data_IF_286604500558
#
_entry.id   IF_286604500558
#
_cell.length_a   1.000
_cell.length_b   1.000
_cell.length_c   1.000
_cell.angle_alpha   90.00
_cell.angle_beta   90.00
_cell.angle_gamma   90.00
#
_symmetry.space_group_name_H-M   'P 1'
#
loop_
_entity.id
_entity.type
_entity.pdbx_description
1 polymer ?
#
# COMPACT_ATOMS: atom_id res chain seq x y z
N UNK A 1 31.34 31.49 2.91
CA UNK A 1 29.66 30.35 3.58
C UNK A 1 30.56 29.23 3.92
N UNK A 2 31.15 29.46 5.73
CA UNK A 2 30.96 27.93 6.03
C UNK A 2 29.44 26.98 5.83
N UNK A 3 29.72 26.02 5.42
CA UNK A 3 28.99 24.65 5.20
C UNK A 3 28.25 24.35 6.27
N UNK A 4 26.74 24.05 6.22
CA UNK A 4 26.02 23.45 6.98
C UNK A 4 27.00 22.46 7.55
N UNK A 5 26.97 21.87 9.30
CA UNK A 5 27.39 20.60 9.08
C UNK A 5 26.39 19.38 8.79
N UNK A 6 26.74 18.12 8.48
CA UNK A 6 25.77 17.39 8.13
C UNK A 6 25.06 16.90 9.04
N UNK A 7 25.47 16.99 10.63
CA UNK A 7 24.75 16.37 11.89
C UNK A 7 23.60 17.43 11.92
N UNK A 8 23.72 18.46 11.87
CA UNK A 8 22.79 19.52 12.09
C UNK A 8 21.79 19.08 10.58
N UNK A 9 21.55 18.94 9.47
CA UNK A 9 20.78 18.87 8.43
C UNK A 9 20.18 17.37 8.61
N UNK A 10 20.23 16.54 9.09
CA UNK A 10 19.92 15.54 9.55
C UNK A 10 19.26 15.20 10.66
N UNK A 11 19.35 16.20 11.74
CA UNK A 11 18.91 16.65 12.87
C UNK A 11 17.28 17.24 12.32
N UNK A 12 17.67 18.62 11.25
CA UNK A 12 16.42 19.23 10.68
C UNK A 12 15.43 17.96 9.86
N UNK A 13 16.26 17.23 9.15
CA UNK A 13 15.38 16.34 8.44
C UNK A 13 14.66 15.72 9.24
N UNK A 14 15.13 15.19 10.08
CA UNK A 14 14.01 13.89 11.72
C UNK A 14 13.35 14.66 12.11
N UNK A 15 13.18 16.57 12.30
CA UNK A 15 12.40 17.27 12.89
C UNK A 15 11.44 17.95 12.31
N UNK A 16 11.16 17.91 11.07
CA UNK A 16 10.91 17.95 9.56
C UNK A 16 9.52 16.61 9.28
N UNK A 17 10.14 15.73 9.54
CA UNK A 17 9.26 14.45 9.41
C UNK A 17 8.82 13.99 10.72
N UNK A 18 9.24 14.59 11.60
CA UNK A 18 8.20 14.41 13.39
C UNK A 18 7.13 15.46 12.82
N UNK A 19 7.20 16.34 12.67
CA UNK A 19 6.29 17.66 12.35
C UNK A 19 5.29 17.48 11.51
N UNK A 20 5.57 16.58 10.51
CA UNK A 20 4.61 16.61 8.86
C UNK A 20 4.10 14.72 9.87
N UNK A 21 4.24 13.92 10.94
CA UNK A 21 3.80 12.66 11.56
C UNK A 21 2.64 13.35 11.76
N UNK A 22 1.60 12.88 10.70
CA UNK A 22 0.17 12.80 11.50
C UNK A 22 -0.54 11.80 12.53
N UNK A 23 -1.50 11.97 12.86
CA UNK A 23 -2.16 10.59 13.86
C UNK A 23 -2.49 9.25 12.99
N UNK A 24 -2.18 8.03 13.35
CA UNK A 24 -2.45 6.82 12.47
C UNK A 24 -4.06 7.10 12.16
N UNK A 25 -4.86 7.71 12.59
CA UNK A 25 -6.53 7.77 12.18
C UNK A 25 -6.83 9.16 11.30
N UNK A 26 -5.50 9.87 11.18
CA UNK A 26 -5.58 11.09 9.72
C UNK A 26 -4.77 10.40 8.54
N UNK A 27 -4.27 9.34 8.79
CA UNK A 27 -3.92 8.89 7.96
C UNK A 27 -4.46 9.04 6.42
N UNK A 28 -4.06 9.38 4.84
CA UNK A 28 -4.56 9.77 3.86
C UNK A 28 -5.63 10.89 4.32
N UNK A 29 -5.94 11.68 5.17
CA UNK A 29 -6.93 12.91 5.49
C UNK A 29 -6.70 14.02 4.43
N UNK A 30 -7.72 14.44 3.39
CA UNK A 30 -7.77 15.05 2.09
C UNK A 30 -7.45 13.87 0.84
N UNK A 31 -7.35 12.80 0.64
CA UNK A 31 -7.16 12.12 -0.10
C UNK A 31 -8.22 12.21 -1.10
N UNK A 32 -8.33 11.93 -2.52
CA UNK A 32 -9.42 12.32 -3.40
C UNK A 32 -10.13 10.71 -3.40
N UNK A 33 -11.24 10.85 -3.24
CA UNK A 33 -11.99 9.81 -3.60
C UNK A 33 -12.16 9.07 -5.07
N UNK A 34 -12.62 7.82 -5.08
CA UNK A 34 -12.08 7.41 -6.44
C UNK A 34 -13.30 6.88 -6.82
N UNK A 35 -14.66 6.93 -5.97
CA UNK A 35 -15.85 6.59 -6.42
C UNK A 35 -16.52 7.68 -6.29
N UNK A 36 -16.29 8.93 -5.83
CA UNK A 36 -16.90 10.02 -6.14
C UNK A 36 -16.53 10.96 -6.35
N UNK A 37 -15.30 10.98 -6.98
CA UNK A 37 -14.50 11.86 -7.48
C UNK A 37 -14.81 13.56 -7.03
N UNK A 38 -15.22 14.46 -7.56
CA UNK A 38 -15.64 15.54 -7.49
C UNK A 38 -16.79 15.93 -6.10
N UNK A 39 -17.43 15.26 -6.06
CA UNK A 39 -18.58 15.18 -5.02
C UNK A 39 -17.77 14.90 -3.62
N UNK A 40 -16.77 14.41 -3.41
CA UNK A 40 -16.15 14.23 -2.12
C UNK A 40 -15.06 15.17 -1.95
N UNK A 41 -14.85 16.54 -0.89
CA UNK A 41 -13.77 17.12 -0.96
C UNK A 41 -12.37 17.03 -0.24
N UNK A 42 -12.36 15.56 -0.42
CA UNK A 42 -11.32 14.11 0.66
C UNK A 42 -11.38 13.81 1.18
N UNK A 43 -11.01 12.59 1.90
CA UNK A 43 -10.87 11.72 3.25
C UNK A 43 -10.94 12.51 4.10
N UNK A 44 -12.21 12.17 4.90
CA UNK A 44 -11.86 12.76 6.42
C UNK A 44 -12.51 11.12 7.18
N UNK A 45 -11.17 10.33 7.51
CA UNK A 45 -11.72 8.82 7.81
C UNK A 45 -12.62 9.61 9.41
N UNK A 46 -13.30 8.66 9.58
CA UNK A 46 -14.28 8.26 10.82
C UNK A 46 -13.28 7.45 11.49
N UNK A 47 -12.76 7.78 12.63
CA UNK A 47 -12.13 6.50 13.29
C UNK A 47 -12.59 5.24 13.83
N UNK A 48 -13.80 5.49 14.00
CA UNK A 48 -14.62 4.08 14.78
C UNK A 48 -14.92 3.22 13.13
N UNK A 49 -16.13 4.04 12.20
CA UNK A 49 -16.86 3.14 11.47
C UNK A 49 -15.64 2.78 10.03
N UNK A 50 -14.45 3.73 9.90
CA UNK A 50 -13.10 3.22 9.24
C UNK A 50 -14.24 3.86 7.43
N UNK A 51 -15.10 4.65 7.48
CA UNK A 51 -15.59 5.39 6.60
C UNK A 51 -15.25 6.66 6.34
N UNK A 52 -15.27 7.74 4.81
CA UNK A 52 -15.09 8.79 5.20
C UNK A 52 -16.44 9.50 5.66
N UNK A 53 -16.27 10.54 6.66
CA UNK A 53 -17.18 11.63 6.68
C UNK A 53 -18.08 12.20 5.68
N UNK A 54 -17.54 12.62 4.82
CA UNK A 54 -17.65 12.88 3.62
C UNK A 54 -19.06 12.10 2.74
N UNK A 55 -18.40 11.30 2.01
CA UNK A 55 -18.97 10.53 1.18
C UNK A 55 -19.38 9.27 1.92
N UNK A 56 -18.96 8.76 3.11
CA UNK A 56 -19.68 7.31 3.43
C UNK A 56 -18.31 6.13 2.42
N UNK A 57 -17.73 6.05 1.53
CA UNK A 57 -16.70 5.41 1.39
C UNK A 57 -15.99 4.71 2.01
N UNK A 58 -15.50 3.84 2.14
CA UNK A 58 -14.39 3.10 3.38
C UNK A 58 -13.09 3.93 2.51
N UNK A 59 -12.25 3.58 3.22
CA UNK A 59 -11.04 4.15 2.91
C UNK A 59 -10.30 3.88 1.79
N UNK A 60 -10.37 2.18 1.36
CA UNK A 60 -9.94 1.51 0.08
C UNK A 60 -10.51 2.68 -1.13
N UNK A 61 -11.16 3.33 -0.98
CA UNK A 61 -11.91 4.16 -2.11
C UNK A 61 -11.60 5.37 -2.17
N UNK A 62 -10.25 5.95 -1.43
CA UNK A 62 -9.70 6.82 -1.24
C UNK A 62 -8.32 6.50 -2.41
N UNK A 63 -7.75 7.81 -2.91
CA UNK A 63 -6.62 7.58 -3.63
C UNK A 63 -5.39 7.48 -1.94
N UNK A 64 -5.42 7.33 -1.03
CA UNK A 64 -4.26 7.58 0.30
C UNK A 64 -3.10 6.60 -0.58
N UNK A 65 -1.94 7.84 -0.59
CA UNK A 65 -0.67 7.19 -0.65
C UNK A 65 -0.57 6.54 0.76
N UNK A 66 0.48 5.43 0.45
CA UNK A 66 1.49 4.52 1.43
C UNK A 66 2.46 5.13 2.40
N UNK A 67 3.10 6.07 1.41
CA UNK A 67 4.70 7.01 1.72
C UNK A 67 4.26 7.48 2.95
N UNK A 68 3.04 7.75 3.57
CA UNK A 68 3.20 8.34 4.93
C UNK A 68 3.49 7.08 5.77
N UNK A 69 4.24 7.66 7.19
CA UNK A 69 5.33 7.00 8.35
C UNK A 69 4.11 6.00 8.56
N UNK A 70 3.05 6.42 8.61
CA UNK A 70 1.94 5.35 8.87
C UNK A 70 0.98 4.37 8.35
N UNK A 71 0.98 5.12 7.04
CA UNK A 71 0.01 3.87 6.05
C UNK A 71 0.70 2.79 5.20
N UNK A 72 1.72 3.00 5.58
CA UNK A 72 2.94 1.68 5.69
C UNK A 72 2.91 0.26 6.56
N UNK A 73 2.42 0.61 7.64
CA UNK A 73 2.13 -0.34 8.86
C UNK A 73 0.82 -1.39 8.33
N UNK A 74 0.39 -1.35 7.63
CA UNK A 74 -0.96 -2.33 7.23
C UNK A 74 -0.01 -3.20 6.15
N UNK A 75 1.06 -2.43 5.18
CA UNK A 75 1.54 -3.78 4.44
C UNK A 75 2.32 -4.70 4.76
N UNK A 76 3.40 -4.19 6.51
CA UNK A 76 4.35 -4.66 7.14
C UNK A 76 3.59 -5.96 7.40
N UNK A 77 2.07 -6.04 7.63
CA UNK A 77 1.42 -7.68 8.01
C UNK A 77 1.05 -8.18 6.67
N UNK A 78 1.91 -8.00 5.93
CA UNK A 78 1.38 -8.78 4.78
C UNK A 78 3.00 -9.37 3.89
N UNK A 79 3.85 -8.71 4.75
CA UNK A 79 5.32 -9.31 4.57
C UNK A 79 6.05 -8.94 3.40
N UNK A 80 4.99 -7.34 3.30
CA UNK A 80 5.17 -7.10 1.89
C UNK A 80 6.02 -5.69 1.43
N UNK A 81 7.12 -5.52 1.69
CA UNK A 81 7.73 -4.45 1.67
C UNK A 81 7.88 -4.59 -0.21
N UNK A 82 7.31 -3.34 -0.37
CA UNK A 82 6.96 -3.36 -2.07
C UNK A 82 8.77 -3.07 -2.52
N UNK A 83 8.54 -3.89 -3.50
CA UNK A 83 9.81 -4.14 -4.50
C UNK A 83 10.18 -2.55 -5.16
N UNK A 84 11.35 -2.30 -5.51
CA UNK A 84 11.81 -1.37 -6.22
C UNK A 84 10.92 -0.99 -7.69
N UNK A 85 10.67 0.06 -8.26
CA UNK A 85 9.95 0.11 -9.16
C UNK A 85 10.42 -0.18 -10.34
N UNK A 86 9.54 -1.33 -11.16
CA UNK A 86 10.74 -2.14 -12.15
C UNK A 86 9.84 -1.35 -13.95
N UNK A 87 10.71 -1.56 -14.32
CA UNK A 87 9.73 -0.73 -16.07
C UNK A 87 9.71 -2.03 -16.88
N UNK A 88 9.02 -1.99 -18.05
CA UNK A 88 8.81 -2.97 -18.92
C UNK A 88 8.54 -2.11 -19.98
N UNK A 89 8.82 -2.84 -21.18
CA UNK A 89 8.42 -2.28 -22.72
C UNK A 89 7.06 -3.13 -23.34
N UNK A 90 5.98 -2.08 -23.24
CA UNK A 90 4.65 -3.00 -23.63
C UNK A 90 5.01 -3.53 -25.11
N UNK A 91 3.78 -4.53 -25.85
CA UNK A 91 4.07 -4.77 -27.06
C UNK A 91 3.00 -3.69 -27.68
N UNK A 92 4.16 -3.22 -28.91
CA UNK A 92 3.40 -2.00 -29.60
C UNK A 92 3.65 -0.68 -29.03
N UNK A 93 4.33 -0.56 -28.11
CA UNK A 93 5.20 0.67 -27.45
C UNK A 93 6.36 0.73 -27.28
N UNK A 94 7.06 2.16 -27.57
CA UNK A 94 8.52 1.94 -27.92
C UNK A 94 8.96 2.38 -26.29
N UNK A 95 8.36 3.23 -25.33
CA UNK A 95 8.29 3.88 -23.99
C UNK A 95 8.32 2.71 -23.28
N UNK A 96 9.62 2.36 -21.63
CA UNK A 96 9.29 1.80 -21.04
C UNK A 96 8.07 2.48 -20.13
N UNK A 97 7.50 1.50 -19.28
CA UNK A 97 6.46 2.03 -18.33
C UNK A 97 6.88 1.72 -17.04
N UNK A 98 6.66 2.71 -15.92
CA UNK A 98 6.97 2.19 -14.76
C UNK A 98 6.02 1.46 -13.66
N UNK A 99 5.95 0.21 -13.33
CA UNK A 99 5.01 -0.21 -12.52
C UNK A 99 5.08 -0.11 -11.55
N UNK A 100 3.62 -0.04 -10.44
CA UNK A 100 3.83 0.41 -9.24
C UNK A 100 3.61 -1.09 -8.07
N UNK A 101 4.12 -2.01 -8.73
CA UNK A 101 4.34 -3.26 -8.43
C UNK A 101 4.68 -4.45 -8.62
N UNK A 102 5.96 -5.14 -8.35
CA UNK A 102 6.45 -6.46 -8.89
C UNK A 102 6.45 -7.67 -7.61
N UNK A 103 5.66 -8.90 -8.48
CA UNK A 103 5.95 -10.01 -7.23
C UNK A 103 7.04 -10.12 -7.13
N UNK A 104 7.57 -10.86 -5.78
CA UNK A 104 8.60 -11.12 -5.13
C UNK A 104 9.12 -12.51 -5.70
N UNK A 105 10.13 -12.50 -6.27
CA UNK A 105 10.53 -14.06 -6.83
C UNK A 105 11.82 -13.90 -8.02
N UNK A 106 12.06 -15.14 -8.69
CA UNK A 106 13.00 -14.83 -9.61
C UNK A 106 12.51 -13.96 -10.94
N UNK A 107 13.36 -13.32 -11.07
CA UNK A 107 13.56 -12.45 -12.69
C UNK A 107 12.62 -12.84 -13.39
N UNK A 108 13.34 -13.81 -14.18
CA UNK A 108 12.46 -14.56 -15.26
C UNK A 108 11.25 -14.83 -15.25
N UNK A 109 10.85 -15.64 -13.66
CA UNK A 109 9.43 -15.88 -13.47
C UNK A 109 8.58 -15.02 -13.18
N UNK A 110 9.25 -13.70 -12.87
CA UNK A 110 8.46 -12.64 -12.89
C UNK A 110 7.98 -11.84 -14.18
N UNK A 111 8.95 -12.14 -15.18
CA UNK A 111 9.22 -11.36 -16.44
C UNK A 111 8.21 -12.29 -17.19
N UNK A 112 8.39 -13.67 -16.68
CA UNK A 112 7.00 -14.59 -17.61
C UNK A 112 5.45 -14.27 -17.25
N UNK A 113 5.35 -13.53 -16.05
CA UNK A 113 4.72 -14.07 -15.32
C UNK A 113 3.65 -12.43 -15.89
N UNK A 114 4.67 -11.54 -16.07
CA UNK A 114 4.20 -9.83 -16.31
C UNK A 114 3.88 -9.83 -17.91
N UNK A 115 4.31 -11.23 -18.65
CA UNK A 115 3.96 -11.09 -20.18
C UNK A 115 2.52 -11.86 -20.94
N UNK A 116 2.32 -12.67 -19.58
CA UNK A 116 1.09 -13.71 -19.29
C UNK A 116 0.14 -12.70 -19.04
N UNK A 117 0.18 -11.91 -18.21
CA UNK A 117 -1.04 -10.96 -17.71
C UNK A 117 -1.68 -9.88 -19.15
N UNK A 118 -2.68 -9.76 -19.13
CA UNK A 118 -3.79 -9.04 -19.66
C UNK A 118 -3.05 -7.56 -19.58
N UNK A 119 -3.05 -7.01 -20.99
CA UNK A 119 -2.68 -5.38 -20.77
C UNK A 119 -2.97 -4.43 -19.92
N UNK A 120 -4.60 -4.78 -19.68
CA UNK A 120 -6.04 -3.97 -18.35
C UNK A 120 -5.26 -4.24 -17.48
N UNK A 121 -4.91 -5.59 -16.82
CA UNK A 121 -4.72 -6.05 -15.55
C UNK A 121 -3.02 -5.94 -14.90
N UNK A 122 -2.44 -5.24 -15.60
CA UNK A 122 -0.43 -4.74 -15.49
C UNK A 122 -0.68 -3.91 -14.49
N UNK A 123 -0.10 -3.71 -13.35
CA UNK A 123 -0.10 -2.51 -12.44
C UNK A 123 1.02 -1.92 -12.77
N UNK A 124 0.40 -0.88 -14.10
CA UNK A 124 0.96 0.35 -14.75
C UNK A 124 1.07 1.42 -13.46
N UNK A 125 1.79 2.18 -13.38
CA UNK A 125 2.17 3.68 -12.17
C UNK A 125 0.67 4.53 -12.53
N UNK A 126 -0.09 4.70 -11.85
CA UNK A 126 -1.16 5.88 -12.12
C UNK A 126 -2.12 4.91 -13.13
N UNK A 127 -2.23 3.44 -13.21
CA UNK A 127 -3.27 2.64 -14.54
C UNK A 127 -4.37 2.66 -13.19
N UNK A 128 -5.54 2.33 -13.13
CA UNK A 128 -6.70 1.66 -13.23
C UNK A 128 -6.31 0.54 -12.20
N UNK A 129 -5.50 -0.52 -13.05
CA UNK A 129 -5.46 -1.96 -12.37
C UNK A 129 -4.07 -1.47 -11.40
N UNK A 130 -3.10 -1.02 -11.42
CA UNK A 130 -2.08 -0.54 -9.88
C UNK A 130 -3.24 0.14 -9.05
N UNK A 131 -4.26 0.91 -9.25
CA UNK A 131 -5.33 1.17 -8.24
C UNK A 131 -5.84 0.31 -7.25
N UNK A 132 -6.85 -0.64 -8.34
CA UNK A 132 -7.42 -1.67 -7.98
C UNK A 132 -6.82 -2.98 -7.34
N UNK A 133 -5.55 -2.97 -7.43
CA UNK A 133 -5.16 -4.25 -6.95
C UNK A 133 -4.55 -3.38 -5.59
N UNK A 134 -4.05 -2.27 -5.47
CA UNK A 134 -4.03 -1.87 -4.16
C UNK A 134 -5.50 -1.69 -3.03
N UNK A 135 -6.75 -1.77 -3.85
CA UNK A 135 -7.46 -2.42 -3.21
C UNK A 135 -8.28 -3.36 -2.68
N UNK A 136 -7.76 -4.28 -3.64
CA UNK A 136 -8.16 -5.50 -3.28
C UNK A 136 -6.59 -6.40 -2.41
N UNK A 137 -5.73 -5.87 -2.29
CA UNK A 137 -4.75 -6.12 -1.02
C UNK A 137 -5.23 -5.63 0.07
N UNK A 138 -6.43 -4.78 0.56
CA UNK A 138 -6.31 -4.45 1.55
C UNK A 138 -7.88 -5.08 2.41
N UNK A 139 -8.14 -6.27 1.09
CA UNK A 139 -9.03 -6.73 1.42
C UNK A 139 -8.79 -8.96 1.61
N UNK A 140 -7.47 -9.17 0.79
CA UNK A 140 -6.71 -10.59 0.46
C UNK A 140 -6.46 -10.95 1.85
N UNK A 141 -6.49 -10.36 3.14
CA UNK A 141 -6.30 -11.65 3.99
C UNK A 141 -7.10 -11.70 4.91
N UNK A 142 -7.38 -13.09 4.90
CA UNK A 142 -8.70 -14.19 5.20
C UNK A 142 -8.57 -14.04 6.80
N UNK A 143 -9.95 -14.21 7.24
CA UNK A 143 -9.74 -13.53 8.89
C UNK A 143 -9.06 -15.53 9.28
N UNK A 144 -8.56 -16.76 8.89
CA UNK A 144 -8.11 -17.55 9.38
C UNK A 144 -6.48 -17.36 9.40
N UNK A 145 -6.07 -16.36 8.86
CA UNK A 145 -4.54 -15.53 8.52
C UNK A 145 -4.29 -14.83 10.10
N UNK A 146 -5.24 -14.30 10.72
CA UNK A 146 -5.21 -13.48 11.62
C UNK A 146 -5.65 -13.98 12.99
N UNK A 147 -5.97 -14.81 12.91
CA UNK A 147 -6.73 -15.78 14.45
C UNK A 147 -7.01 -16.92 14.25
N UNK A 148 -6.23 -17.90 14.82
CA UNK A 148 -5.94 -19.43 15.20
C UNK A 148 -7.12 -19.91 15.64
N UNK A 149 -8.52 -19.41 16.16
CA UNK A 149 -9.53 -19.31 16.62
C UNK A 149 -10.51 -19.99 15.51
N UNK A 150 -10.30 -19.54 14.66
CA UNK A 150 -10.73 -19.56 12.83
C UNK A 150 -10.71 -21.21 12.38
N UNK A 151 -9.44 -21.34 12.71
CA UNK A 151 -9.10 -22.41 11.83
C UNK A 151 -9.30 -23.64 12.27
N UNK A 152 -9.88 -24.54 11.73
CA UNK A 152 -10.81 -25.74 11.76
C UNK A 152 -10.03 -26.84 12.59
N UNK A 153 -9.09 -27.00 12.27
CA UNK A 153 -7.80 -28.00 13.08
C UNK A 153 -6.23 -27.71 12.68
N UNK A 154 -6.21 -26.36 13.53
CA UNK A 154 -4.58 -26.35 14.03
C UNK A 154 -4.11 -27.41 15.07
N UNK A 155 -3.01 -28.01 15.20
CA UNK A 155 -2.28 -28.44 16.39
C UNK A 155 -2.04 -27.43 17.16
N UNK A 156 -1.71 -27.70 18.57
CA UNK A 156 -1.17 -26.86 19.80
C UNK A 156 -0.24 -26.25 19.33
N UNK A 157 0.62 -27.20 18.27
CA UNK A 157 2.07 -26.43 17.94
C UNK A 157 1.89 -25.33 16.73
N UNK A 158 1.15 -25.83 16.36
CA UNK A 158 0.48 -24.18 14.69
C UNK A 158 0.02 -23.48 15.18
N UNK A 159 -0.67 -24.11 16.17
CA UNK A 159 -1.19 -22.90 16.45
C UNK A 159 -0.30 -21.45 17.43
N UNK A 160 0.69 -22.03 18.14
CA UNK A 160 1.47 -21.45 19.03
C UNK A 160 2.15 -20.66 17.38
N UNK A 161 3.11 -21.22 16.49
CA UNK A 161 3.48 -20.85 15.34
C UNK A 161 2.99 -19.64 14.84
N UNK A 162 1.58 -19.77 14.61
CA UNK A 162 1.05 -18.50 14.12
C UNK A 162 0.64 -17.61 14.67
N UNK A 163 0.44 -17.92 16.29
CA UNK A 163 0.24 -16.65 17.13
C UNK A 163 1.52 -15.48 17.37
N UNK A 164 2.96 -16.32 17.08
CA UNK A 164 4.16 -16.05 16.73
C UNK A 164 4.80 -14.71 15.84
N UNK A 165 3.77 -15.55 14.63
CA UNK A 165 3.95 -14.89 13.59
C UNK A 165 3.09 -13.89 12.94
N UNK A 166 1.61 -13.68 13.61
CA UNK A 166 0.97 -12.33 13.65
C UNK A 166 1.69 -11.37 14.57
#
# INVERSE_FOLDING_TARGET
>A
MEEVPKWLKELEEKRERRLKARLGHEAGAGSPCLTCEDKCPGLDLHFWRKICKNCKCGKENHDVNDDDIYGWAQFQLLGSKPNKSKKIVLAGRKDAVELDWTPKGQSDTVDLYLKELPVNLLPIKGSYAAQERKQLLQKQIPLHDIDPALCHALSDSEVKQMNDYI
#
